data_IF_570861846227
#
_entry.id   IF_570861846227
#
_cell.length_a   1.000
_cell.length_b   1.000
_cell.length_c   1.000
_cell.angle_alpha   90.00
_cell.angle_beta   90.00
_cell.angle_gamma   90.00
#
_symmetry.space_group_name_H-M   'P 1'
#
loop_
_entity.id
_entity.type
_entity.pdbx_description
1 polymer ?
#
# COMPACT_ATOMS: atom_id res chain seq x y z
N UNK A 1 16.29 13.21 1.76
CA UNK A 1 15.72 11.75 0.64
C UNK A 1 14.25 12.38 0.70
N UNK A 2 14.25 11.70 -1.02
CA UNK A 2 12.89 11.74 -2.02
C UNK A 2 12.67 10.92 -2.11
N UNK A 3 10.97 10.55 -2.58
CA UNK A 3 10.15 9.76 -2.64
C UNK A 3 11.48 8.78 -3.82
N UNK A 4 11.66 9.25 -5.18
CA UNK A 4 12.69 8.57 -5.97
C UNK A 4 13.60 7.63 -5.39
N UNK A 5 14.25 8.05 -4.71
CA UNK A 5 15.82 7.73 -3.48
C UNK A 5 15.27 6.85 -2.65
N UNK A 6 13.94 7.01 -1.99
CA UNK A 6 13.60 5.95 -1.02
C UNK A 6 13.12 4.57 -2.00
N UNK A 7 12.26 5.06 -2.88
CA UNK A 7 11.46 3.49 -3.57
C UNK A 7 12.94 3.13 -4.25
N UNK A 8 13.76 3.50 -4.86
CA UNK A 8 14.91 2.83 -4.93
C UNK A 8 15.83 1.81 -3.84
N UNK A 9 15.73 2.81 -2.86
CA UNK A 9 16.57 1.89 -2.14
C UNK A 9 16.08 0.78 -1.28
N UNK A 10 14.45 0.79 -1.64
CA UNK A 10 13.38 -0.23 -0.87
C UNK A 10 14.07 -1.66 -1.42
N UNK A 11 14.03 -1.03 -2.95
CA UNK A 11 14.10 -2.08 -4.27
C UNK A 11 15.25 -2.85 -4.28
N UNK A 12 16.41 -1.84 -3.90
CA UNK A 12 18.19 -2.45 -3.70
C UNK A 12 17.91 -3.31 -2.62
N UNK A 13 17.20 -2.98 -1.37
CA UNK A 13 17.39 -3.91 0.12
C UNK A 13 16.01 -4.99 0.08
N UNK A 14 15.83 -5.09 -0.70
CA UNK A 14 14.85 -6.28 -1.49
C UNK A 14 13.45 -6.17 -0.77
N UNK A 15 12.76 -4.83 -0.30
CA UNK A 15 11.33 -4.70 -0.27
C UNK A 15 10.95 -4.03 -1.10
N UNK A 16 9.52 -4.37 -1.21
CA UNK A 16 8.62 -4.18 -2.17
C UNK A 16 7.82 -2.93 -2.12
N UNK A 17 7.93 -1.85 -2.59
CA UNK A 17 7.03 -0.36 -2.85
C UNK A 17 5.64 -0.80 -2.64
N UNK A 18 4.89 0.00 -1.40
CA UNK A 18 3.84 -0.20 -1.76
C UNK A 18 3.10 0.60 -1.05
N UNK A 19 2.46 1.77 -2.00
CA UNK A 19 1.70 3.20 -1.85
C UNK A 19 0.08 3.46 -1.03
N UNK A 20 0.17 3.70 -0.09
CA UNK A 20 -1.05 3.61 0.94
C UNK A 20 -1.14 4.71 1.07
N UNK A 21 -2.79 4.94 1.49
CA UNK A 21 -3.43 6.41 2.09
C UNK A 21 -3.79 5.98 3.01
N UNK A 22 -4.48 6.49 4.09
CA UNK A 22 -5.29 6.37 5.49
C UNK A 22 -6.20 7.57 5.80
N UNK A 23 -7.21 7.43 5.81
CA UNK A 23 -8.53 8.34 6.23
C UNK A 23 -8.13 9.01 7.72
N UNK A 24 -8.17 10.81 7.67
CA UNK A 24 -8.34 11.18 8.58
C UNK A 24 -8.78 10.33 10.16
N UNK A 25 -7.60 10.93 10.75
CA UNK A 25 -8.06 10.52 12.11
C UNK A 25 -8.23 9.11 12.42
N UNK A 26 -8.12 7.74 11.43
CA UNK A 26 -7.82 6.79 11.57
C UNK A 26 -7.19 6.18 12.99
N UNK A 27 -7.31 5.32 13.61
CA UNK A 27 -6.63 4.40 14.25
C UNK A 27 -6.60 2.49 14.36
N UNK A 28 -5.51 2.05 14.41
CA UNK A 28 -5.43 1.04 14.43
C UNK A 28 -4.96 0.49 15.59
N UNK A 29 -5.71 -0.30 16.31
CA UNK A 29 -5.47 -1.18 17.95
C UNK A 29 -4.13 -1.61 17.63
N UNK A 30 -3.58 -2.09 18.79
CA UNK A 30 -2.21 -2.48 19.22
C UNK A 30 -1.92 -3.99 18.76
N UNK A 31 -1.23 -4.23 17.23
CA UNK A 31 -0.91 -5.19 16.63
C UNK A 31 0.04 -5.32 15.99
N UNK A 32 0.69 -6.62 14.89
CA UNK A 32 1.95 -6.11 14.74
C UNK A 32 2.05 -7.26 13.23
N UNK A 33 2.82 -6.72 12.23
CA UNK A 33 2.77 -7.89 11.17
C UNK A 33 3.87 -8.47 11.11
N UNK A 34 4.00 -9.97 10.17
CA UNK A 34 4.64 -10.87 9.44
C UNK A 34 5.70 -10.15 9.10
N UNK A 35 6.23 -9.24 8.29
CA UNK A 35 7.13 -8.11 7.48
C UNK A 35 7.83 -7.20 8.34
N UNK A 36 8.98 -6.51 7.75
CA UNK A 36 9.58 -5.62 7.59
C UNK A 36 8.85 -4.25 7.32
N UNK A 37 8.48 -3.39 7.92
CA UNK A 37 7.87 -2.44 7.24
C UNK A 37 8.82 -1.03 7.04
N UNK A 38 9.11 -0.62 5.88
CA UNK A 38 9.67 0.72 5.54
C UNK A 38 9.04 2.05 4.91
N UNK A 39 8.87 3.02 5.82
CA UNK A 39 7.60 4.45 5.47
C UNK A 39 8.08 5.48 4.67
N UNK A 40 8.03 6.26 4.25
CA UNK A 40 8.41 7.55 3.81
C UNK A 40 6.87 7.95 3.45
N UNK A 41 6.60 9.22 4.68
CA UNK A 41 5.46 10.20 4.27
C UNK A 41 5.74 11.02 3.21
N UNK A 42 4.80 10.88 2.44
CA UNK A 42 4.22 11.65 1.20
C UNK A 42 3.56 13.10 1.73
N UNK A 43 2.63 12.60 2.33
CA UNK A 43 1.60 14.20 2.59
C UNK A 43 0.70 13.43 4.21
N UNK A 44 0.42 14.77 4.71
CA UNK A 44 -0.57 14.52 6.09
C UNK A 44 0.47 13.90 7.05
N UNK A 45 0.02 13.04 8.29
CA UNK A 45 0.94 12.85 9.40
C UNK A 45 0.18 11.51 9.65
N UNK A 46 1.04 10.57 10.30
CA UNK A 46 1.11 9.00 11.26
C UNK A 46 1.56 9.50 12.60
N UNK A 47 0.99 8.32 13.84
CA UNK A 47 1.89 8.53 14.86
C UNK A 47 1.83 7.13 15.61
N UNK A 48 3.41 6.51 15.11
CA UNK A 48 3.28 5.49 15.33
C UNK A 48 3.24 4.89 17.05
N UNK A 49 3.29 4.07 17.72
CA UNK A 49 3.09 4.36 19.20
C UNK A 49 3.30 2.63 19.00
N UNK A 50 5.12 2.74 20.15
CA UNK A 50 5.64 1.17 20.22
C UNK A 50 6.16 1.58 21.65
N UNK A 51 6.40 0.63 22.37
CA UNK A 51 6.51 0.49 24.05
C UNK A 51 6.24 2.16 24.24
N UNK A 52 4.64 2.46 24.26
CA UNK A 52 3.83 3.41 25.11
C UNK A 52 4.75 4.59 24.35
N UNK A 53 5.50 4.66 23.60
CA UNK A 53 6.46 6.21 23.10
C UNK A 53 5.41 6.36 21.89
N UNK A 54 4.82 7.58 21.60
CA UNK A 54 4.57 7.93 20.28
C UNK A 54 5.47 8.48 19.72
N UNK A 55 5.62 8.11 18.29
CA UNK A 55 6.59 9.06 17.26
C UNK A 55 5.36 9.25 16.41
N UNK A 56 5.67 10.65 15.55
CA UNK A 56 4.48 11.09 14.96
C UNK A 56 5.81 11.67 13.82
N UNK A 57 5.50 10.95 11.93
CA UNK A 57 6.29 11.17 10.88
C UNK A 57 5.38 12.13 10.23
N UNK A 58 5.90 13.49 9.69
CA UNK A 58 5.24 13.80 8.61
C UNK A 58 5.91 13.89 7.32
N UNK A 59 5.48 14.63 6.43
CA UNK A 59 6.09 14.70 4.83
C UNK A 59 7.38 15.25 5.03
N UNK A 60 8.10 13.64 4.20
CA UNK A 60 9.54 14.06 4.39
C UNK A 60 10.10 12.97 5.19
N UNK A 61 9.78 12.96 5.89
CA UNK A 61 10.36 11.54 7.06
C UNK A 61 10.03 10.30 6.90
N UNK A 62 10.80 9.28 7.41
CA UNK A 62 10.60 8.01 7.13
C UNK A 62 10.40 7.39 8.74
N UNK A 63 9.99 6.21 8.75
CA UNK A 63 10.24 5.05 9.85
C UNK A 63 10.40 4.06 9.30
N UNK A 64 10.64 3.11 10.29
CA UNK A 64 10.95 1.49 10.81
C UNK A 64 10.11 0.74 11.35
N UNK A 65 9.50 -0.18 10.67
CA UNK A 65 8.46 -1.25 11.74
C UNK A 65 8.99 -2.63 11.36
N UNK A 66 9.48 -3.16 12.33
CA UNK A 66 10.42 -4.78 12.47
C UNK A 66 9.10 -5.72 12.67
N UNK A 67 9.44 -6.74 11.75
CA UNK A 67 8.10 -7.70 11.80
C UNK A 67 7.90 -8.48 13.69
N UNK A 68 7.22 -8.66 13.81
CA UNK A 68 6.54 -8.96 15.40
C UNK A 68 6.57 -7.51 15.94
N UNK A 69 6.66 -6.34 15.40
CA UNK A 69 7.01 -5.18 16.73
C UNK A 69 5.40 -5.20 16.80
N UNK A 70 4.94 -4.53 18.86
CA UNK A 70 3.38 -4.63 18.42
C UNK A 70 3.56 -3.02 18.42
N UNK A 71 2.53 -2.55 18.00
CA UNK A 71 2.21 -1.19 17.91
C UNK A 71 0.68 -1.07 17.29
N UNK A 72 0.54 0.38 17.45
CA UNK A 72 -0.25 1.34 17.28
C UNK A 72 -0.51 2.40 16.22
N UNK A 73 -1.36 2.37 15.58
CA UNK A 73 -1.12 3.97 14.64
C UNK A 73 -2.56 4.76 14.57
N UNK A 74 -2.01 6.22 14.58
CA UNK A 74 -3.00 7.19 14.91
C UNK A 74 -2.63 7.84 13.76
N UNK A 75 -3.77 8.62 12.44
CA UNK A 75 -3.59 9.12 11.30
C UNK A 75 -3.96 10.56 11.95
N UNK A 76 -3.40 11.14 11.78
CA UNK A 76 -3.96 13.19 11.92
C UNK A 76 -4.95 13.08 11.21
N UNK A 77 -5.44 14.76 11.27
CA UNK A 77 -7.06 14.89 10.80
C UNK A 77 -6.86 15.35 9.34
N UNK A 78 -5.54 14.92 8.71
CA UNK A 78 -5.59 15.44 7.67
C UNK A 78 -5.26 14.45 6.23
N UNK A 79 -5.35 13.27 7.37
CA UNK A 79 -4.91 11.89 6.56
C UNK A 79 -3.36 11.61 6.74
N UNK A 80 -3.05 10.53 5.79
CA UNK A 80 -1.81 10.16 5.56
C UNK A 80 -1.64 9.57 4.14
N UNK A 81 -0.81 9.84 3.50
CA UNK A 81 0.14 9.42 2.25
C UNK A 81 1.00 9.11 2.48
N UNK A 82 1.78 7.61 2.20
CA UNK A 82 2.98 7.45 2.33
C UNK A 82 3.18 6.01 1.50
N UNK A 83 4.70 5.96 0.76
CA UNK A 83 5.54 5.06 0.33
C UNK A 83 5.59 4.18 1.37
N UNK A 84 5.33 3.14 1.62
CA UNK A 84 5.84 1.75 2.21
C UNK A 84 6.61 0.55 1.80
N UNK A 85 7.90 0.36 2.00
CA UNK A 85 8.09 -1.32 1.69
C UNK A 85 7.86 -2.60 2.65
N UNK A 86 7.92 -3.53 1.98
CA UNK A 86 7.16 -4.45 3.15
C UNK A 86 8.51 -5.51 2.35
N UNK A 87 9.24 -6.27 3.49
CA UNK A 87 10.00 -7.05 3.57
C UNK A 87 9.51 -8.46 4.55
N UNK A 88 9.53 -9.85 3.83
CA UNK A 88 9.27 -10.87 5.21
C UNK A 88 10.32 -11.35 5.34
N UNK A 89 11.13 -11.79 6.27
CA UNK A 89 12.18 -12.47 6.58
C UNK A 89 11.84 -14.29 6.12
N UNK A 90 12.50 -14.19 4.78
CA UNK A 90 12.00 -15.68 4.09
C UNK A 90 12.34 -14.83 2.65
N UNK A 91 12.42 -13.90 1.90
CA UNK A 91 12.69 -12.94 0.81
C UNK A 91 11.42 -12.57 0.03
N UNK A 92 11.99 -12.21 -0.91
CA UNK A 92 10.53 -11.38 -1.78
C UNK A 92 8.96 -12.21 -1.51
N UNK A 93 7.81 -10.99 -1.17
CA UNK A 93 6.83 -11.35 -1.26
C UNK A 93 5.93 -12.08 -2.67
N UNK A 94 5.66 -13.95 -2.20
CA UNK A 94 5.73 -15.01 -3.69
C UNK A 94 3.88 -14.51 -3.48
N UNK A 95 3.59 -14.66 -4.94
CA UNK A 95 2.25 -15.06 -5.32
C UNK A 95 1.17 -15.88 -3.93
N UNK A 96 1.82 -16.76 -4.36
CA UNK A 96 1.10 -17.83 -3.35
C UNK A 96 1.28 -17.19 -1.67
N UNK A 97 2.19 -16.41 -1.25
CA UNK A 97 2.40 -15.26 0.05
C UNK A 97 1.08 -14.66 -0.24
N UNK A 98 1.33 -14.01 -1.10
CA UNK A 98 -0.24 -12.33 -1.22
C UNK A 98 -1.29 -13.02 -1.55
N UNK A 99 -1.89 -13.98 -2.71
CA UNK A 99 -3.11 -14.44 -2.11
C UNK A 99 -3.02 -15.45 -0.54
N UNK A 100 -3.25 -16.16 0.26
CA UNK A 100 -2.79 -16.45 1.17
C UNK A 100 -2.78 -15.40 2.40
N UNK A 101 -2.57 -14.18 2.40
CA UNK A 101 -2.26 -13.26 3.31
C UNK A 101 -3.80 -12.15 3.08
N UNK A 102 -4.62 -12.28 1.44
CA UNK A 102 -5.41 -11.79 1.23
C UNK A 102 -6.61 -12.38 1.63
N UNK A 103 -6.70 -13.70 1.62
CA UNK A 103 -7.66 -14.67 2.05
C UNK A 103 -7.69 -14.60 3.36
N UNK A 104 -7.13 -14.68 4.60
CA UNK A 104 -6.65 -14.59 5.74
C UNK A 104 -7.47 -13.27 6.27
N UNK A 105 -6.90 -12.53 5.56
CA UNK A 105 -7.69 -11.09 5.92
C UNK A 105 -8.89 -10.52 4.96
N UNK A 106 -9.70 -11.85 4.64
CA UNK A 106 -10.82 -11.51 3.92
C UNK A 106 -11.44 -10.88 2.93
N UNK A 107 -10.14 -10.78 1.99
CA UNK A 107 -10.04 -10.33 0.65
C UNK A 107 -10.95 -11.73 -0.33
N UNK A 108 -11.66 -10.89 -0.48
CA UNK A 108 -11.78 -12.04 -2.22
C UNK A 108 -11.00 -11.40 -3.55
N UNK A 109 -10.08 -12.81 -3.77
CA UNK A 109 -9.66 -13.09 -4.77
C UNK A 109 -9.60 -13.43 -6.28
N UNK A 110 -9.29 -12.36 -6.82
CA UNK A 110 -9.36 -12.95 -8.14
C UNK A 110 -8.34 -12.21 -9.31
N UNK A 111 -7.47 -13.24 -10.45
CA UNK A 111 -7.00 -12.74 -11.45
C UNK A 111 -7.42 -12.06 -12.57
N UNK A 112 -6.66 -11.15 -12.59
CA UNK A 112 -7.07 -10.17 -13.84
C UNK A 112 -5.94 -9.61 -14.74
N UNK A 113 -6.12 -8.81 -15.70
CA UNK A 113 -4.89 -8.03 -16.65
C UNK A 113 -6.27 -7.11 -17.38
N UNK A 114 -5.23 -6.12 -17.38
CA UNK A 114 -6.11 -5.16 -18.77
C UNK A 114 -4.95 -5.04 -20.07
N UNK A 115 -5.20 -4.38 -21.30
CA UNK A 115 -4.56 -4.75 -22.49
C UNK A 115 -3.45 -3.31 -22.43
N UNK A 116 -2.68 -3.92 -22.93
CA UNK A 116 -1.65 -2.21 -23.78
C UNK A 116 -2.35 -1.12 -23.83
N UNK A 117 -1.84 -0.24 -22.78
CA UNK A 117 -2.25 0.81 -23.55
C UNK A 117 -3.38 1.82 -22.59
N UNK A 118 -3.95 0.75 -21.89
CA UNK A 118 -5.38 0.85 -21.38
C UNK A 118 -5.55 2.27 -20.49
N UNK A 119 -6.37 2.77 -20.34
CA UNK A 119 -6.57 4.26 -18.96
C UNK A 119 -7.91 3.80 -18.95
N UNK A 120 -7.54 3.94 -17.48
CA UNK A 120 -8.75 4.51 -16.70
C UNK A 120 -8.94 5.38 -16.02
N UNK A 121 -10.36 6.35 -16.29
CA UNK A 121 -10.57 7.48 -15.75
C UNK A 121 -10.21 7.80 -14.32
N UNK A 122 -10.07 8.82 -13.28
CA UNK A 122 -10.31 9.01 -12.21
C UNK A 122 -11.34 9.26 -11.86
N UNK A 123 -11.67 7.35 -10.54
CA UNK A 123 -12.18 7.13 -9.66
C UNK A 123 -12.29 6.96 -8.78
N UNK A 124 -13.05 6.47 -7.78
CA UNK A 124 -13.16 5.63 -6.40
C UNK A 124 -13.92 5.19 -6.24
N UNK A 125 -13.27 3.78 -5.71
CA UNK A 125 -14.46 2.72 -5.47
C UNK A 125 -14.83 2.63 -4.31
N UNK A 126 -15.19 3.44 -3.95
CA UNK A 126 -16.18 3.64 -2.60
C UNK A 126 -16.46 2.84 -1.25
N UNK A 127 -17.00 1.04 -1.68
CA UNK A 127 -17.23 0.50 -0.70
C UNK A 127 -16.48 -0.25 -0.76
N UNK A 128 -15.55 -0.41 -1.17
CA UNK A 128 -14.30 -1.57 -0.89
C UNK A 128 -13.27 -0.94 -1.12
N UNK A 129 -12.11 -1.65 -0.46
CA UNK A 129 -10.74 -1.30 -0.62
C UNK A 129 -9.95 -2.27 -1.31
N UNK A 130 -8.81 -2.25 -2.29
CA UNK A 130 -8.35 -2.83 -3.32
C UNK A 130 -6.92 -3.20 -2.98
N UNK A 131 -6.74 -4.22 -2.93
CA UNK A 131 -4.70 -4.77 -3.29
C UNK A 131 -4.73 -4.91 -4.06
N UNK A 132 -3.46 -4.94 -4.86
CA UNK A 132 -3.10 -5.26 -6.54
C UNK A 132 -1.42 -5.93 -6.13
N UNK A 133 -1.42 -7.13 -6.97
CA UNK A 133 -0.21 -7.64 -6.97
C UNK A 133 0.41 -7.94 -8.66
N UNK A 134 1.44 -6.98 -9.37
CA UNK A 134 1.67 -7.07 -10.24
C UNK A 134 2.22 -8.49 -10.56
N UNK A 135 1.87 -8.91 -12.06
CA UNK A 135 2.27 -10.76 -12.14
C UNK A 135 3.34 -10.34 -13.54
N UNK A 136 2.66 -9.51 -14.17
CA UNK A 136 3.43 -9.07 -15.27
C UNK A 136 3.36 -8.00 -16.15
N UNK A 137 3.86 -7.10 -17.07
CA UNK A 137 3.90 -5.92 -17.35
C UNK A 137 3.97 -4.74 -16.38
N UNK A 138 3.55 -3.78 -16.35
CA UNK A 138 3.16 -2.21 -15.41
C UNK A 138 2.07 -1.62 -15.84
N UNK A 139 1.57 -1.15 -14.54
CA UNK A 139 0.96 -0.50 -14.40
C UNK A 139 0.96 1.02 -13.27
N UNK A 140 0.30 2.00 -13.88
CA UNK A 140 1.16 3.37 -13.28
C UNK A 140 -0.66 3.39 -12.58
N UNK A 141 -0.46 4.24 -11.17
CA UNK A 141 -1.48 4.66 -10.50
C UNK A 141 -1.24 6.34 -10.38
N UNK A 142 -1.49 6.46 -10.28
CA UNK A 142 -1.83 8.59 -10.27
C UNK A 142 -3.06 8.85 -9.60
N UNK A 143 -2.75 8.80 -8.30
CA UNK A 143 -3.69 9.93 -7.02
C UNK A 143 -2.95 11.08 -6.44
N UNK A 144 -3.72 11.75 -5.43
CA UNK A 144 -3.40 12.37 -4.29
C UNK A 144 -2.02 12.76 -4.33
N UNK A 145 -0.94 12.73 -4.38
CA UNK A 145 0.57 13.10 -4.06
C UNK A 145 1.24 12.51 -4.43
N UNK A 146 1.46 12.32 -5.93
CA UNK A 146 1.86 11.64 -7.19
C UNK A 146 1.53 10.40 -7.79
N UNK A 147 2.09 10.07 -8.84
CA UNK A 147 2.36 8.88 -9.74
C UNK A 147 3.45 7.83 -9.33
N UNK A 148 2.64 6.23 -9.30
CA UNK A 148 3.79 5.03 -9.14
C UNK A 148 3.18 4.59 -10.25
N UNK A 149 4.49 3.92 -10.97
CA UNK A 149 4.55 2.59 -11.55
C UNK A 149 4.74 1.39 -11.17
N UNK A 150 4.28 0.66 -10.74
CA UNK A 150 4.02 -1.44 -10.56
C UNK A 150 4.80 -1.87 -11.19
N UNK A 151 5.64 -2.90 -11.31
CA UNK A 151 5.96 -4.18 -12.02
C UNK A 151 5.70 -5.46 -11.57
N UNK A 152 6.14 -6.26 -12.50
CA UNK A 152 6.10 -7.77 -11.74
C UNK A 152 6.58 -7.95 -10.35
N UNK A 153 6.01 -8.14 -9.70
CA UNK A 153 6.34 -8.37 -8.17
C UNK A 153 6.03 -7.45 -7.49
N UNK A 154 5.71 -6.11 -8.15
CA UNK A 154 5.22 -5.29 -7.05
C UNK A 154 3.55 -5.20 -7.25
N UNK A 155 3.20 -4.97 -5.53
CA UNK A 155 2.25 -4.80 -4.94
C UNK A 155 1.52 -3.59 -4.44
N UNK A 156 0.01 -2.78 -4.47
CA UNK A 156 -0.03 -1.27 -4.22
C UNK A 156 -1.73 -1.67 -3.52
N UNK A 157 -1.65 -1.23 -2.82
CA UNK A 157 -3.28 -0.70 -2.03
C UNK A 157 -3.67 0.59 -2.29
N UNK A 158 -5.44 0.40 -2.59
CA UNK A 158 -5.99 1.29 -2.89
C UNK A 158 -7.37 1.67 -2.05
N UNK A 159 -6.95 2.03 -1.24
CA UNK A 159 -8.52 2.30 -0.02
C UNK A 159 -9.27 2.78 -0.91
N UNK A 160 -10.82 2.28 -0.72
CA UNK A 160 -12.52 2.73 -1.43
C UNK A 160 -12.73 4.05 -1.29
N UNK A 161 -11.97 4.75 -0.91
CA UNK A 161 -11.99 6.54 -0.86
C UNK A 161 -11.06 7.21 -1.77
N UNK A 162 -10.11 6.48 -1.90
CA UNK A 162 -8.65 6.93 -2.45
C UNK A 162 -9.53 7.56 -4.05
N UNK A 163 -9.35 8.57 -4.35
CA UNK A 163 -9.51 9.21 -6.03
C UNK A 163 -8.34 8.71 -7.10
N UNK A 164 -8.52 7.84 -7.66
CA UNK A 164 -6.94 7.98 -8.15
C UNK A 164 -7.46 7.41 -10.36
N UNK A 165 -6.37 6.89 -10.91
CA UNK A 165 -6.67 6.88 -11.85
C UNK A 165 -5.42 5.71 -12.24
N UNK A 166 -5.83 4.98 -13.41
CA UNK A 166 -4.68 3.87 -13.79
C UNK A 166 -4.01 3.81 -15.65
N UNK A 167 -2.72 3.74 -15.51
CA UNK A 167 -2.45 3.74 -17.30
C UNK A 167 -1.90 1.99 -17.25
N UNK A 168 -1.84 1.56 -18.12
CA UNK A 168 -1.28 0.25 -18.33
C UNK A 168 0.13 0.57 -19.62
N UNK A 169 0.92 -0.38 -19.07
CA UNK A 169 2.22 -0.14 -19.96
C UNK A 169 2.16 -0.74 -21.85
N UNK A 170 3.18 -0.41 -22.41
CA UNK A 170 2.39 -0.70 -23.64
C UNK A 170 2.89 -2.53 -23.70
N UNK A 171 2.73 -3.39 -22.88
CA UNK A 171 2.75 -4.94 -22.42
C UNK A 171 1.69 -5.18 -22.09
N UNK A 172 0.78 -4.63 -21.61
CA UNK A 172 -0.61 -5.30 -21.01
C UNK A 172 0.44 -4.91 -19.53
N UNK A 173 -0.89 -5.50 -18.38
CA UNK A 173 -0.90 -5.94 -17.34
C UNK A 173 -1.44 -7.47 -16.81
N UNK A 174 -0.96 -8.39 -16.07
CA UNK A 174 -1.62 -9.17 -15.68
C UNK A 174 -1.44 -9.06 -14.03
N UNK A 175 -2.50 -9.57 -12.77
CA UNK A 175 -2.02 -9.02 -11.85
C UNK A 175 -3.10 -10.32 -10.83
N UNK A 176 -3.07 -10.25 -9.44
CA UNK A 176 -4.07 -10.47 -8.91
C UNK A 176 -4.56 -9.01 -8.09
N UNK A 177 -6.02 -9.56 -7.57
CA UNK A 177 -6.52 -8.35 -6.89
C UNK A 177 -7.66 -9.11 -5.85
N UNK A 178 -7.32 -8.64 -4.88
CA UNK A 178 -8.20 -8.78 -3.50
C UNK A 178 -9.19 -7.43 -3.36
N UNK A 179 -10.10 -7.38 -2.99
CA UNK A 179 -11.18 -6.89 -2.80
C UNK A 179 -11.78 -7.34 -1.38
N UNK A 180 -11.97 -5.90 -0.47
CA UNK A 180 -13.00 -6.37 0.49
C UNK A 180 -13.53 -5.19 0.98
N UNK A 181 -15.07 -5.40 1.34
CA UNK A 181 -15.62 -4.30 2.00
C UNK A 181 -15.38 -3.70 2.79
N UNK A 182 -15.64 -2.50 2.85
CA UNK A 182 -15.12 -1.54 3.93
C UNK A 182 -16.45 -1.93 4.76
N UNK A 183 -16.72 -1.58 6.51
CA UNK A 183 -17.40 -1.63 7.12
C UNK A 183 -18.20 -0.72 7.02
N UNK A 184 -19.75 -0.90 6.59
CA UNK A 184 -20.42 0.66 6.81
C UNK A 184 -20.42 1.06 8.28
N UNK A 185 -20.42 2.14 8.05
CA UNK A 185 -20.31 2.82 9.44
C UNK A 185 -21.07 2.89 9.84
N UNK A 186 -21.62 2.93 11.19
CA UNK A 186 -22.71 2.47 12.31
C UNK A 186 -22.88 3.67 12.31
N UNK A 187 -24.21 4.77 12.02
CA UNK A 187 -24.92 5.61 12.40
C UNK A 187 -25.22 5.71 13.79
#
# INVERSE_FOLDING_TARGET
MDKAEFEAELRRDGFRPVFASLRPNMKETNHCHDFDARLFVLGGEITITRDNKPETFRAGQCCEVPAGCMHTEQVGPEGVAYLSGRRRNGGPLTREAFESDLRREGFEVTHGGQKPNFTEEMHAHGDFDVRIMVLSGEITVNRDGGSTTFRAGDHCEIPGDCQHCTQVGPEGVAYIVGKVDRPVAAN
#
